data_IF_293213119001
#
_entry.id   IF_293213119001
#
_cell.length_a   1.000
_cell.length_b   1.000
_cell.length_c   1.000
_cell.angle_alpha   90.00
_cell.angle_beta   90.00
_cell.angle_gamma   90.00
#
_symmetry.space_group_name_H-M   'P 1'
#
loop_
_entity.id
_entity.type
_entity.pdbx_description
1 polymer ?
#
# COMPACT_ATOMS: atom_id res chain seq x y z
N UNK A 1 -5.24 -6.83 6.42
CA UNK A 1 -3.68 -6.64 6.72
C UNK A 1 -3.88 -6.12 8.33
N UNK A 2 -2.79 -6.81 8.76
CA UNK A 2 -2.65 -6.99 10.42
C UNK A 2 -1.70 -6.71 10.72
N UNK A 3 -1.38 -5.14 11.33
CA UNK A 3 0.15 -4.93 11.66
C UNK A 3 0.55 -5.14 12.92
N UNK A 4 0.31 -5.97 13.83
CA UNK A 4 0.43 -6.84 14.80
C UNK A 4 1.51 -7.50 14.54
N UNK A 5 1.66 -8.63 13.04
CA UNK A 5 2.60 -8.82 12.58
C UNK A 5 4.06 -8.69 12.07
N UNK A 6 3.96 -6.99 12.20
CA UNK A 6 5.24 -6.36 12.16
C UNK A 6 4.91 -4.68 10.86
N UNK A 7 6.17 -3.90 11.09
CA UNK A 7 5.58 -3.02 10.11
C UNK A 7 6.26 -2.60 8.65
N UNK A 8 6.59 -3.74 8.51
CA UNK A 8 6.60 -4.22 7.32
C UNK A 8 5.74 -5.30 6.97
N UNK A 9 5.60 -5.06 5.77
CA UNK A 9 4.25 -6.34 5.00
C UNK A 9 5.17 -6.08 3.58
N UNK A 10 5.30 -7.03 3.48
CA UNK A 10 5.32 -7.42 1.63
C UNK A 10 4.44 -8.61 1.41
N UNK A 11 4.07 -8.45 -0.06
CA UNK A 11 3.04 -8.72 -0.45
C UNK A 11 3.25 -9.18 -2.02
N UNK A 12 2.52 -10.00 -3.13
CA UNK A 12 2.66 -10.25 -4.26
C UNK A 12 0.91 -9.99 -4.94
N UNK A 13 0.25 -9.54 -5.93
CA UNK A 13 -0.77 -9.28 -6.42
C UNK A 13 -0.33 -10.45 -7.26
N UNK A 14 -1.49 -11.29 -7.14
CA UNK A 14 -2.08 -12.41 -7.99
C UNK A 14 -3.53 -12.05 -8.69
N UNK A 15 -3.91 -11.07 -8.62
CA UNK A 15 -4.93 -10.34 -9.15
C UNK A 15 -5.06 -9.37 -8.36
N UNK A 16 -6.33 -8.61 -8.96
CA UNK A 16 -6.98 -7.17 -8.74
C UNK A 16 -7.68 -6.85 -7.32
N UNK A 17 -6.82 -6.63 -6.14
CA UNK A 17 -7.04 -6.81 -5.26
C UNK A 17 -7.51 -5.25 -4.32
N UNK A 18 -8.07 -5.60 -2.98
CA UNK A 18 -8.72 -4.36 -1.92
C UNK A 18 -7.95 -4.40 -0.85
N UNK A 19 -7.26 -3.25 -0.63
CA UNK A 19 -6.74 -3.67 0.77
C UNK A 19 -7.46 -3.19 2.10
N UNK A 20 -7.66 -3.98 3.13
CA UNK A 20 -8.11 -3.52 4.16
C UNK A 20 -6.91 -3.62 5.82
N UNK A 21 -7.58 -2.11 5.72
CA UNK A 21 -6.18 -1.64 6.88
C UNK A 21 -6.84 -1.47 8.06
N UNK A 22 -6.25 -1.68 9.12
CA UNK A 22 -7.01 -1.68 10.82
C UNK A 22 -7.35 -0.56 10.69
N UNK A 23 -8.14 -0.14 12.33
CA UNK A 23 -8.22 1.06 12.69
C UNK A 23 -6.97 1.76 12.96
N UNK A 24 -6.92 3.11 12.46
CA UNK A 24 -5.88 4.15 12.75
C UNK A 24 -5.92 4.20 13.91
N UNK A 25 -4.72 4.09 14.74
CA UNK A 25 -4.28 4.24 15.98
C UNK A 25 -2.81 5.01 15.88
N UNK A 26 -3.36 6.80 16.50
CA UNK A 26 -2.11 7.45 17.00
C UNK A 26 -0.79 7.00 16.91
N UNK A 27 0.37 7.34 16.10
CA UNK A 27 2.05 6.95 16.01
C UNK A 27 1.93 5.64 15.72
N UNK A 28 0.89 4.63 14.73
CA UNK A 28 0.96 3.80 14.32
C UNK A 28 1.83 3.61 12.90
N UNK A 29 2.71 3.49 12.17
CA UNK A 29 3.19 3.24 10.95
C UNK A 29 3.46 1.94 10.54
N UNK A 30 3.64 1.74 9.15
CA UNK A 30 4.08 0.89 8.51
C UNK A 30 4.11 0.88 6.97
N UNK A 31 5.52 0.38 6.46
CA UNK A 31 5.87 0.12 4.78
C UNK A 31 5.55 -1.05 4.41
N UNK A 32 4.85 -1.36 3.33
CA UNK A 32 4.27 -1.89 2.14
C UNK A 32 4.96 -1.83 1.11
N UNK A 33 5.78 -3.11 1.06
CA UNK A 33 6.23 -3.61 -0.26
C UNK A 33 4.72 -4.46 -1.08
N UNK A 34 4.91 -3.83 -2.10
CA UNK A 34 3.80 -4.61 -3.07
C UNK A 34 4.39 -4.87 -4.51
N UNK A 35 4.44 -6.19 -5.03
CA UNK A 35 4.81 -6.56 -5.75
C UNK A 35 3.75 -7.08 -6.84
N UNK A 36 4.20 -6.90 -8.78
CA UNK A 36 3.02 -7.31 -9.14
C UNK A 36 3.26 -8.56 -9.78
N UNK A 37 2.59 -9.85 -10.04
CA UNK A 37 3.12 -11.02 -10.14
C UNK A 37 3.77 -11.32 -11.48
N UNK A 38 4.25 -12.30 -12.18
CA UNK A 38 4.80 -12.17 -13.85
C UNK A 38 4.14 -11.73 -14.76
N UNK A 39 2.24 -11.85 -14.74
CA UNK A 39 1.83 -11.27 -15.95
C UNK A 39 1.59 -9.92 -15.21
N UNK A 40 1.65 -8.86 -14.46
CA UNK A 40 1.54 -7.66 -14.36
C UNK A 40 0.01 -7.27 -14.70
N UNK A 41 0.07 -5.92 -14.33
CA UNK A 41 -1.48 -5.16 -14.95
C UNK A 41 -2.53 -5.30 -14.00
N UNK A 42 -2.13 -6.00 -12.27
CA UNK A 42 -3.08 -6.18 -11.13
C UNK A 42 -3.29 -4.37 -10.98
N UNK A 43 -4.74 -4.08 -10.29
CA UNK A 43 -4.99 -2.85 -9.68
C UNK A 43 -5.40 -3.39 -8.30
N UNK A 44 -4.75 -2.20 -7.41
CA UNK A 44 -5.68 -1.70 -6.07
C UNK A 44 -6.43 -1.25 -5.64
N UNK A 45 -7.43 -1.02 -5.16
CA UNK A 45 -8.19 -0.47 -4.48
C UNK A 45 -7.33 0.16 -3.30
N UNK A 46 -7.55 1.24 -3.29
CA UNK A 46 -6.97 1.49 -1.36
C UNK A 46 -8.12 2.00 -0.67
N UNK A 47 -8.53 1.57 0.54
CA UNK A 47 -9.67 1.58 1.55
C UNK A 47 -9.83 3.39 1.56
N UNK A 48 -11.09 3.97 1.95
CA UNK A 48 -11.05 5.18 2.37
C UNK A 48 -10.51 5.89 3.77
N UNK A 49 -10.56 4.92 4.36
CA UNK A 49 -9.94 5.30 6.05
C UNK A 49 -8.00 5.93 5.14
N UNK A 50 -7.56 5.77 4.06
CA UNK A 50 -6.43 5.86 4.06
C UNK A 50 -6.38 7.56 2.93
N UNK A 51 -5.71 8.41 3.36
CA UNK A 51 -5.62 9.80 2.63
C UNK A 51 -4.25 9.64 1.86
N UNK A 52 -4.12 10.09 0.55
CA UNK A 52 -3.56 10.66 -0.61
C UNK A 52 -3.31 12.15 -0.50
N UNK A 53 -1.85 12.54 -0.64
CA UNK A 53 -1.42 13.83 -1.39
C UNK A 53 -2.87 14.36 -2.38
N UNK A 54 -2.75 15.78 -2.04
CA UNK A 54 -4.20 16.13 -3.08
C UNK A 54 -5.49 15.20 -3.31
N UNK A 55 -5.76 14.46 -2.58
CA UNK A 55 -6.89 13.18 -2.27
C UNK A 55 -6.58 12.40 -3.47
N UNK A 56 -5.59 12.33 -4.20
CA UNK A 56 -5.27 11.48 -5.36
C UNK A 56 -4.43 9.96 -4.93
N UNK A 57 -4.73 8.99 -5.12
CA UNK A 57 -4.37 7.74 -4.69
C UNK A 57 -2.95 7.43 -6.14
N UNK A 58 -1.99 6.91 -5.67
CA UNK A 58 -0.63 6.92 -6.78
C UNK A 58 -1.19 5.65 -7.84
N UNK A 59 -0.73 6.31 -9.03
CA UNK A 59 -1.05 4.79 -9.74
C UNK A 59 0.15 3.91 -9.45
N UNK A 60 -0.33 2.82 -9.64
CA UNK A 60 1.01 1.62 -9.29
C UNK A 60 1.39 1.64 -10.04
N UNK A 61 2.79 0.70 -10.20
CA UNK A 61 3.32 0.13 -11.21
C UNK A 61 2.93 -1.45 -11.64
N UNK A 62 2.44 -1.20 -13.16
CA UNK A 62 1.60 -2.32 -13.81
C UNK A 62 2.65 -3.24 -14.45
N UNK A 63 4.14 -2.72 -14.73
CA UNK A 63 4.96 -3.92 -15.37
C UNK A 63 5.08 -5.05 -14.51
N UNK A 64 4.90 -6.03 -15.08
CA UNK A 64 5.41 -7.83 -14.29
C UNK A 64 6.38 -7.75 -13.69
N UNK A 65 6.62 -8.47 -12.36
CA UNK A 65 7.55 -8.50 -11.52
C UNK A 65 8.21 -7.88 -11.11
N UNK A 66 7.53 -6.64 -10.89
CA UNK A 66 7.70 -5.33 -10.46
C UNK A 66 7.49 -4.77 -8.93
N UNK A 67 7.86 -3.99 -8.38
CA UNK A 67 7.43 -3.56 -6.67
C UNK A 67 7.89 -2.03 -6.74
N UNK A 68 6.70 -1.83 -6.22
CA UNK A 68 6.09 -0.46 -5.79
C UNK A 68 6.57 -0.88 -3.83
N UNK A 69 6.78 0.30 -3.48
CA UNK A 69 6.73 0.94 -1.81
C UNK A 69 5.88 1.80 -1.51
N UNK A 70 5.19 1.86 -0.63
CA UNK A 70 4.47 3.11 0.03
C UNK A 70 4.74 2.90 1.58
N UNK A 71 4.10 4.17 2.46
CA UNK A 71 4.38 4.53 3.73
C UNK A 71 3.49 4.77 4.77
N UNK A 72 2.57 4.21 5.45
CA UNK A 72 1.91 4.48 5.90
C UNK A 72 1.58 5.11 7.50
N UNK A 73 1.26 6.36 7.94
CA UNK A 73 1.52 6.38 9.35
C UNK A 73 0.24 7.19 10.07
N UNK A 74 -0.45 6.62 11.22
CA UNK A 74 -1.85 7.02 11.21
C UNK A 74 -1.76 8.24 12.35
N UNK A 75 -2.85 9.17 12.23
CA UNK A 75 -2.85 9.77 13.28
C UNK A 75 -3.78 10.17 14.13
N UNK A 76 -4.46 8.65 14.10
CA UNK A 76 -5.87 8.08 15.23
C UNK A 76 -6.95 8.46 14.66
N UNK A 77 -7.32 8.80 13.22
CA UNK A 77 -8.10 8.50 12.49
C UNK A 77 -8.13 8.00 10.99
N UNK A 78 -7.12 8.75 10.65
CA UNK A 78 -7.06 7.94 9.06
C UNK A 78 -5.47 7.81 8.95
N UNK A 79 -5.27 6.92 8.04
CA UNK A 79 -3.92 6.22 7.75
C UNK A 79 -3.27 7.52 6.46
N UNK A 80 -2.26 8.65 6.88
CA UNK A 80 -1.74 9.16 5.85
C UNK A 80 -0.74 8.33 4.88
N UNK A 81 -1.06 7.83 3.62
CA UNK A 81 -0.20 7.17 2.39
C UNK A 81 0.40 7.80 1.54
N UNK A 82 2.03 7.72 1.95
CA UNK A 82 2.90 8.28 1.04
C UNK A 82 3.43 6.92 -0.09
N UNK A 83 3.58 7.69 -1.13
CA UNK A 83 4.63 6.97 -2.46
C UNK A 83 5.85 7.28 -1.61
N UNK A 84 6.46 6.01 -1.94
CA UNK A 84 8.45 6.15 -1.14
C UNK A 84 9.14 5.63 -2.34
N UNK A 85 8.51 5.00 -3.34
CA UNK A 85 9.16 5.01 -4.52
C UNK A 85 8.60 3.65 -5.72
N UNK A 86 9.02 3.42 -6.67
CA UNK A 86 7.92 2.68 -7.69
C UNK A 86 8.46 1.63 -8.58
N UNK A 87 8.68 1.25 -9.05
CA UNK A 87 9.27 0.37 -10.40
C UNK A 87 10.22 -0.40 -10.29
N UNK A 88 10.65 -0.82 -8.68
CA UNK A 88 12.15 -1.50 -8.29
C UNK A 88 12.17 -3.00 -9.07
N UNK A 89 13.51 -3.54 -8.91
CA UNK A 89 13.06 -4.90 -9.85
C UNK A 89 14.36 -4.31 -10.91
#
# INVERSE_FOLDING_TARGET
>A
MNIANGTLQILTLTGNCTYTFPTATAGKSFTLFQLQDATGSRTVTWPASVKWPSSTAPTITSTASKGDKFVFTADGTYWWGSNAGQNYL
#
